data_IF_469071671152
#
_entry.id   IF_469071671152
#
_cell.length_a   1.000
_cell.length_b   1.000
_cell.length_c   1.000
_cell.angle_alpha   90.00
_cell.angle_beta   90.00
_cell.angle_gamma   90.00
#
_symmetry.space_group_name_H-M   'P 1'
#
loop_
_entity.id
_entity.type
_entity.pdbx_description
1 polymer ?
#
# COMPACT_ATOMS: atom_id res chain seq x y z
N UNK A 1 -14.26 -9.17 -13.47
CA UNK A 1 -13.51 -8.30 -14.13
C UNK A 1 -12.22 -8.78 -13.38
N UNK A 2 -11.01 -8.83 -14.39
CA UNK A 2 -10.21 -9.63 -13.57
C UNK A 2 -8.61 -8.73 -14.52
N UNK A 3 -7.77 -8.16 -14.21
CA UNK A 3 -6.65 -7.40 -14.97
C UNK A 3 -5.44 -7.52 -14.08
N UNK A 4 -4.57 -6.86 -14.46
CA UNK A 4 -3.03 -5.95 -14.14
C UNK A 4 -3.77 -4.92 -13.07
N UNK A 5 -4.45 -3.91 -13.60
CA UNK A 5 -5.31 -2.90 -12.98
C UNK A 5 -6.21 -2.89 -13.41
N UNK A 6 -7.37 -2.63 -13.13
CA UNK A 6 -8.89 -2.34 -13.08
C UNK A 6 -9.08 -0.87 -12.30
N UNK A 7 -9.78 -0.34 -13.96
CA UNK A 7 -10.12 0.91 -13.79
C UNK A 7 -12.30 1.44 -13.64
N UNK A 8 -12.74 1.49 -12.66
CA UNK A 8 -13.70 2.24 -12.92
C UNK A 8 -13.94 3.52 -13.34
N UNK A 9 -14.96 4.00 -14.05
CA UNK A 9 -14.93 4.90 -14.41
C UNK A 9 -14.31 6.01 -14.97
N UNK A 10 -13.70 5.01 -16.30
CA UNK A 10 -12.87 5.94 -17.35
C UNK A 10 -13.03 7.31 -18.29
N UNK A 11 -14.09 6.37 -18.85
CA UNK A 11 -15.17 7.82 -19.49
C UNK A 11 -16.73 7.40 -18.97
N UNK A 12 -17.46 8.44 -18.40
CA UNK A 12 -18.54 8.88 -17.74
C UNK A 12 -19.15 8.19 -16.36
N UNK A 13 -20.02 7.74 -16.09
CA UNK A 13 -20.31 7.51 -14.85
C UNK A 13 -20.78 6.27 -14.82
N UNK A 14 -20.19 5.51 -13.54
CA UNK A 14 -20.50 3.75 -13.29
C UNK A 14 -21.29 3.98 -12.39
N UNK A 15 -22.22 3.60 -12.30
CA UNK A 15 -23.53 3.55 -11.06
C UNK A 15 -24.02 2.21 -11.02
N UNK A 16 -23.31 1.42 -9.76
CA UNK A 16 -24.31 0.47 -9.03
C UNK A 16 -25.48 0.38 -8.74
N UNK A 17 -26.48 -0.25 -9.39
CA UNK A 17 -28.27 0.12 -8.72
C UNK A 17 -28.27 -0.98 -7.53
N UNK A 18 -29.08 -1.00 -6.86
CA UNK A 18 -29.37 -1.44 -5.75
C UNK A 18 -29.79 -2.90 -6.12
N UNK A 19 -29.35 -4.15 -5.44
CA UNK A 19 -29.40 -5.48 -5.48
C UNK A 19 -28.26 -5.61 -6.46
N UNK A 20 -27.44 -5.36 -7.35
CA UNK A 20 -26.28 -5.31 -8.15
C UNK A 20 -25.29 -5.81 -7.09
N UNK A 21 -24.15 -7.01 -7.45
CA UNK A 21 -23.84 -7.43 -6.95
C UNK A 21 -22.03 -7.38 -7.91
N UNK A 22 -20.51 -6.50 -7.67
CA UNK A 22 -20.17 -6.45 -8.70
C UNK A 22 -18.61 -7.27 -7.67
N UNK A 23 -17.85 -8.18 -7.85
CA UNK A 23 -16.04 -8.21 -7.52
C UNK A 23 -15.31 -8.19 -8.51
N UNK A 24 -14.54 -7.13 -8.30
CA UNK A 24 -13.45 -6.53 -8.72
C UNK A 24 -12.62 -7.39 -7.97
N UNK A 25 -11.56 -7.96 -9.08
CA UNK A 25 -10.26 -8.89 -8.20
C UNK A 25 -8.98 -7.65 -9.34
N UNK A 26 -7.85 -7.13 -8.89
CA UNK A 26 -6.69 -6.77 -9.34
C UNK A 26 -5.75 -7.24 -8.96
N UNK A 27 -4.70 -7.22 -10.04
CA UNK A 27 -3.38 -7.43 -9.87
C UNK A 27 -2.28 -6.42 -9.02
N UNK A 28 -2.38 -5.61 -9.36
CA UNK A 28 -2.10 -4.49 -8.56
C UNK A 28 -2.92 -3.27 -8.29
N UNK A 29 -3.73 -2.52 -8.75
CA UNK A 29 -4.68 -1.31 -8.67
C UNK A 29 -5.96 -1.12 -8.62
N UNK A 30 -6.98 -0.97 -8.30
CA UNK A 30 -7.89 -0.54 -8.63
C UNK A 30 -8.22 1.07 -8.26
N UNK A 31 -8.72 1.36 -9.38
CA UNK A 31 -9.08 3.06 -9.32
C UNK A 31 -10.39 2.97 -9.47
N UNK A 32 -10.91 4.05 -8.46
CA UNK A 32 -12.49 4.09 -8.53
C UNK A 32 -12.15 5.92 -8.89
N UNK A 33 -12.45 6.16 -10.29
CA UNK A 33 -12.70 7.59 -10.82
C UNK A 33 -14.07 8.42 -10.13
N UNK A 34 -13.60 9.80 -10.28
CA UNK A 34 -14.89 10.12 -10.08
C UNK A 34 -16.02 10.10 -11.02
N UNK A 35 -17.35 9.57 -10.96
CA UNK A 35 -18.63 9.09 -11.66
C UNK A 35 -18.44 7.89 -11.04
N UNK A 36 -17.90 7.25 -10.37
CA UNK A 36 -18.41 5.97 -9.82
C UNK A 36 -19.05 6.09 -8.47
N UNK A 37 -20.85 5.27 -8.49
CA UNK A 37 -21.42 5.56 -7.51
C UNK A 37 -22.02 4.15 -7.31
N UNK A 38 -21.89 3.83 -6.21
CA UNK A 38 -22.85 2.53 -5.62
C UNK A 38 -23.80 2.83 -4.94
N UNK A 39 -25.20 2.82 -5.43
CA UNK A 39 -26.25 3.32 -4.70
C UNK A 39 -26.78 1.74 -3.80
N UNK A 40 -27.69 2.86 -2.33
CA UNK A 40 -27.72 1.70 -1.10
C UNK A 40 -28.46 0.74 -1.53
N UNK A 41 -27.77 -0.76 -1.03
CA UNK A 41 -28.54 -1.89 -1.37
C UNK A 41 -27.65 -2.66 -2.75
N UNK A 42 -26.62 -2.20 -3.10
CA UNK A 42 -25.22 -2.57 -4.30
C UNK A 42 -24.48 -3.28 -3.35
N UNK A 43 -24.00 -4.09 -3.51
CA UNK A 43 -22.70 -4.77 -3.14
C UNK A 43 -21.53 -4.74 -4.40
N UNK A 44 -20.52 -3.83 -3.55
CA UNK A 44 -19.28 -3.79 -4.47
C UNK A 44 -18.68 -4.71 -3.65
N UNK A 45 -17.49 -5.56 -3.79
CA UNK A 45 -16.50 -6.09 -3.25
C UNK A 45 -14.91 -6.00 -4.44
N UNK A 46 -14.15 -5.13 -4.11
CA UNK A 46 -13.36 -4.73 -4.86
C UNK A 46 -11.42 -5.31 -3.62
N UNK A 47 -10.65 -5.93 -4.41
CA UNK A 47 -9.31 -6.49 -3.81
C UNK A 47 -8.18 -6.83 -4.74
N UNK A 48 -7.39 -6.84 -4.13
CA UNK A 48 -6.18 -7.11 -4.75
C UNK A 48 -5.29 -8.56 -4.41
N UNK A 49 -5.56 -9.58 -5.73
CA UNK A 49 -5.18 -10.65 -5.91
C UNK A 49 -4.48 -10.65 -6.45
N UNK A 50 -3.01 -10.98 -6.53
CA UNK A 50 -1.49 -10.87 -7.12
C UNK A 50 -2.08 -12.39 -7.89
N UNK A 51 -2.83 -13.48 -7.64
CA UNK A 51 -2.72 -14.32 -8.60
C UNK A 51 -3.52 -14.48 -9.27
N UNK A 52 -4.60 -13.42 -9.42
CA UNK A 52 -5.64 -13.14 -10.43
C UNK A 52 -5.40 -12.92 -12.13
N UNK A 53 -4.98 -13.62 -12.51
CA UNK A 53 -4.32 -13.48 -14.04
C UNK A 53 -3.31 -14.57 -14.69
N UNK A 54 -2.76 -15.47 -13.59
CA UNK A 54 -1.70 -16.98 -13.47
C UNK A 54 -2.62 -18.24 -13.32
N UNK A 55 -2.88 -18.34 -14.37
CA UNK A 55 -3.51 -19.55 -15.15
C UNK A 55 -2.92 -19.44 -16.86
N UNK A 56 -1.77 -19.79 -17.00
CA UNK A 56 -1.04 -20.06 -17.93
C UNK A 56 -1.87 -21.85 -18.17
N UNK A 57 -2.48 -22.52 -18.45
CA UNK A 57 -2.80 -23.34 -19.02
C UNK A 57 -2.74 -23.66 -20.30
N UNK A 58 -1.87 -24.13 -21.11
CA UNK A 58 -0.98 -24.17 -22.65
C UNK A 58 -1.97 -24.43 -23.31
N UNK A 59 -2.21 -23.73 -24.44
CA UNK A 59 -2.59 -24.04 -25.76
C UNK A 59 -1.64 -22.88 -26.35
N UNK A 60 -1.04 -23.21 -27.59
CA UNK A 60 -0.17 -22.56 -28.88
C UNK A 60 -0.93 -21.45 -29.68
N UNK A 61 -0.26 -20.27 -30.02
CA UNK A 61 -0.78 -19.58 -30.88
C UNK A 61 0.20 -18.26 -30.66
N UNK A 62 1.65 -18.01 -31.10
CA UNK A 62 2.21 -17.21 -32.47
C UNK A 62 2.30 -15.42 -32.38
N UNK A 63 3.19 -15.52 -33.06
CA UNK A 63 4.24 -14.19 -33.42
C UNK A 63 3.77 -12.69 -32.74
N UNK A 64 5.15 -12.57 -32.00
CA UNK A 64 5.60 -10.65 -32.39
C UNK A 64 4.44 -9.85 -32.99
N UNK A 65 4.62 -8.73 -32.00
CA UNK A 65 4.61 -7.58 -32.73
C UNK A 65 5.82 -6.79 -31.90
N UNK A 66 6.90 -6.28 -31.92
CA UNK A 66 7.39 -5.14 -31.16
C UNK A 66 6.80 -3.95 -31.43
N UNK A 67 7.26 -3.34 -30.33
CA UNK A 67 6.45 -1.95 -30.13
C UNK A 67 7.99 -1.09 -28.98
N UNK A 68 8.70 -0.67 -29.37
CA UNK A 68 9.47 0.02 -28.66
C UNK A 68 9.83 1.58 -29.10
N UNK A 69 10.22 2.18 -27.77
CA UNK A 69 10.12 3.69 -28.00
C UNK A 69 8.38 4.23 -27.58
N UNK A 70 8.50 4.91 -26.28
CA UNK A 70 9.40 5.92 -25.67
C UNK A 70 10.00 6.20 -23.99
N UNK A 71 10.43 5.91 -23.61
CA UNK A 71 10.58 6.01 -22.29
C UNK A 71 10.38 7.56 -21.47
N UNK A 72 9.30 7.75 -21.81
CA UNK A 72 9.08 8.79 -21.09
C UNK A 72 8.76 8.76 -19.28
N UNK A 73 9.58 9.31 -18.81
CA UNK A 73 9.76 9.63 -17.29
C UNK A 73 9.30 8.85 -16.39
N UNK A 74 9.68 7.78 -15.89
CA UNK A 74 9.25 6.80 -14.59
C UNK A 74 9.88 8.15 -13.37
N UNK A 75 8.28 8.43 -13.42
CA UNK A 75 8.52 9.31 -11.92
C UNK A 75 9.00 8.43 -10.75
N UNK A 76 10.27 8.30 -10.59
CA UNK A 76 10.34 6.97 -9.63
C UNK A 76 9.19 6.89 -8.11
N UNK A 77 8.49 6.40 -8.54
CA UNK A 77 7.45 6.25 -6.98
C UNK A 77 7.93 5.45 -6.55
N UNK A 78 9.04 6.26 -5.39
CA UNK A 78 9.61 5.58 -4.40
C UNK A 78 9.02 4.27 -3.69
N UNK A 79 8.86 3.25 -4.32
CA UNK A 79 8.43 1.78 -4.06
C UNK A 79 9.84 1.61 -2.93
N UNK A 80 10.02 2.19 -2.26
CA UNK A 80 10.33 1.75 -1.01
C UNK A 80 9.35 0.95 0.19
N UNK A 81 9.67 0.04 -0.09
CA UNK A 81 8.40 -1.17 0.88
C UNK A 81 8.94 -1.02 2.09
N UNK A 82 8.82 -0.34 3.13
CA UNK A 82 9.17 -0.40 4.58
C UNK A 82 8.06 -0.86 5.14
N UNK A 83 8.57 -1.79 6.11
CA UNK A 83 7.65 -2.68 7.04
C UNK A 83 8.18 -1.87 8.39
N UNK A 84 6.63 -2.18 9.49
CA UNK A 84 6.97 -1.87 10.21
C UNK A 84 6.41 -2.81 11.34
N UNK A 85 6.72 -3.51 11.52
CA UNK A 85 6.21 -4.78 13.12
C UNK A 85 6.74 -4.97 14.36
N UNK A 86 6.19 -5.00 14.73
CA UNK A 86 4.49 -5.96 15.07
C UNK A 86 4.28 -4.70 15.59
N UNK A 87 3.06 -4.70 15.02
CA UNK A 87 1.69 -3.66 14.87
C UNK A 87 0.37 -4.36 15.40
N UNK A 88 0.05 -4.33 16.25
CA UNK A 88 0.39 -3.62 17.50
C UNK A 88 1.43 -3.92 18.17
N UNK A 89 2.26 -3.68 19.53
CA UNK A 89 3.40 -4.00 20.18
C UNK A 89 3.06 -2.98 21.59
N UNK A 90 4.26 -3.66 22.59
CA UNK A 90 4.52 -3.20 24.11
C UNK A 90 5.58 -1.81 23.94
N UNK A 91 6.16 -1.48 22.31
CA UNK A 91 6.70 -0.31 22.40
C UNK A 91 7.72 -0.63 21.51
N UNK A 92 7.91 -2.18 21.18
CA UNK A 92 9.11 -2.32 20.42
C UNK A 92 8.75 -2.59 18.91
N UNK A 93 9.51 -1.57 18.11
CA UNK A 93 9.20 -2.18 16.65
C UNK A 93 10.25 -2.23 16.05
N UNK A 94 10.42 -3.02 15.15
CA UNK A 94 11.31 -2.90 13.98
C UNK A 94 11.07 -2.33 12.54
N UNK A 95 11.82 -2.22 11.99
CA UNK A 95 12.16 -1.22 10.80
C UNK A 95 12.37 -1.62 9.63
N UNK A 96 12.01 -2.43 8.59
CA UNK A 96 12.77 -3.16 7.48
C UNK A 96 12.42 -2.21 6.23
N UNK A 97 13.23 -2.41 5.43
CA UNK A 97 13.39 -1.66 3.80
C UNK A 97 14.04 -2.31 2.76
N UNK A 98 13.98 -2.29 1.43
CA UNK A 98 14.61 -3.13 0.57
C UNK A 98 15.97 -2.42 0.36
N UNK A 99 15.83 -1.17 0.98
CA UNK A 99 17.17 -0.34 1.02
C UNK A 99 17.69 -0.12 2.52
N UNK A 100 18.99 0.55 2.60
CA UNK A 100 19.28 0.58 4.11
C UNK A 100 18.29 2.82 4.51
N UNK A 101 18.15 2.22 5.60
CA UNK A 101 17.10 3.13 6.00
C UNK A 101 17.81 3.75 6.82
N UNK A 102 18.24 5.30 6.91
CA UNK A 102 18.86 6.31 7.55
C UNK A 102 18.34 6.38 9.44
N UNK A 103 18.59 6.55 10.18
CA UNK A 103 18.03 6.24 11.11
C UNK A 103 17.76 7.75 11.71
N UNK A 104 18.50 8.97 11.08
CA UNK A 104 18.07 10.18 11.61
C UNK A 104 16.95 10.52 10.67
N UNK A 105 16.49 10.27 9.39
CA UNK A 105 15.04 10.28 8.57
C UNK A 105 14.05 9.60 9.41
N UNK A 106 14.28 9.18 10.82
CA UNK A 106 13.10 8.76 11.45
C UNK A 106 12.10 9.46 12.34
N UNK A 107 11.15 10.13 12.28
CA UNK A 107 9.98 10.86 12.62
C UNK A 107 9.46 10.03 13.43
N UNK A 108 9.07 10.51 14.36
CA UNK A 108 8.16 9.92 15.39
C UNK A 108 6.75 10.80 16.02
N UNK A 109 5.92 10.55 15.97
CA UNK A 109 4.72 12.04 16.84
C UNK A 109 3.23 10.68 17.46
N UNK A 110 3.16 11.93 18.44
CA UNK A 110 2.12 11.01 19.18
C UNK A 110 0.97 11.45 18.23
N UNK A 111 -0.41 11.12 18.52
CA UNK A 111 -1.91 11.38 18.54
C UNK A 111 -1.86 13.17 18.27
N UNK A 112 -1.14 14.15 19.51
CA UNK A 112 -1.64 15.50 19.14
C UNK A 112 -0.50 15.96 18.63
N UNK A 113 0.30 15.21 17.57
CA UNK A 113 1.51 15.82 16.82
C UNK A 113 2.46 16.11 17.61
N UNK A 114 2.93 15.98 18.61
CA UNK A 114 3.97 16.17 19.45
C UNK A 114 4.81 15.23 19.10
N UNK A 115 6.51 15.70 18.65
CA UNK A 115 7.58 14.92 18.40
C UNK A 115 8.05 14.30 19.36
N UNK A 116 8.11 13.08 19.45
CA UNK A 116 8.87 11.89 20.39
C UNK A 116 10.06 11.57 19.76
N UNK A 117 11.33 11.09 20.82
CA UNK A 117 12.93 11.09 20.42
C UNK A 117 13.00 9.46 21.02
N UNK A 118 12.70 8.25 20.58
CA UNK A 118 12.20 7.01 20.61
C UNK A 118 14.02 6.64 20.90
N UNK A 119 14.22 5.54 21.46
CA UNK A 119 15.74 5.12 21.32
C UNK A 119 15.67 4.07 19.82
N UNK A 120 16.72 4.33 19.00
CA UNK A 120 16.98 4.04 18.01
C UNK A 120 18.23 3.33 17.61
N UNK A 121 18.12 1.50 17.36
CA UNK A 121 19.35 0.40 17.25
C UNK A 121 19.45 0.40 16.12
N UNK A 122 20.51 0.71 15.37
CA UNK A 122 20.51 0.00 13.86
C UNK A 122 21.35 -1.40 13.99
N UNK A 123 20.84 -2.61 13.26
CA UNK A 123 21.98 -3.29 13.19
C UNK A 123 21.67 -4.20 11.61
N UNK A 124 22.57 -4.05 10.93
CA UNK A 124 22.91 -4.28 9.51
C UNK A 124 21.47 -3.78 8.77
N UNK A 125 20.50 -4.60 8.47
CA UNK A 125 19.53 -3.93 7.65
C UNK A 125 18.08 -3.53 8.75
N UNK A 126 18.19 -3.84 9.71
CA UNK A 126 17.05 -3.49 10.52
C UNK A 126 17.36 -2.79 11.68
N UNK A 127 16.32 -1.64 12.09
CA UNK A 127 16.58 -0.57 12.54
C UNK A 127 15.28 -0.73 14.07
N UNK A 128 15.58 -1.37 14.91
CA UNK A 128 15.20 -1.25 15.92
C UNK A 128 14.51 0.03 17.16
N UNK A 129 12.82 0.56 17.09
CA UNK A 129 12.36 1.67 17.60
C UNK A 129 11.89 1.67 18.92
N UNK A 130 12.32 2.10 20.01
CA UNK A 130 11.63 2.02 20.81
C UNK A 130 11.12 2.73 21.93
N UNK A 131 9.78 2.82 22.22
CA UNK A 131 8.38 3.93 22.42
C UNK A 131 8.33 3.16 24.04
N UNK A 132 8.67 2.08 24.97
CA UNK A 132 8.46 1.40 25.90
C UNK A 132 8.16 2.36 26.84
N UNK A 133 9.26 3.67 27.13
CA UNK A 133 9.09 4.43 27.91
C UNK A 133 8.29 5.67 27.82
N UNK A 134 7.08 5.35 26.66
CA UNK A 134 6.42 6.48 26.34
C UNK A 134 4.59 5.71 26.47
N UNK A 135 3.60 6.78 26.73
CA UNK A 135 2.46 6.36 26.88
C UNK A 135 1.43 5.17 26.08
N UNK A 136 0.73 4.47 26.12
CA UNK A 136 0.64 3.72 25.61
C UNK A 136 -0.83 4.54 24.70
N UNK A 137 -0.96 4.38 23.80
CA UNK A 137 -1.65 4.53 22.21
C UNK A 137 -1.09 4.47 20.59
N UNK A 138 -1.82 5.17 20.14
CA UNK A 138 -1.57 5.50 18.39
C UNK A 138 -0.34 6.39 18.63
N UNK A 139 0.73 6.16 17.40
CA UNK A 139 1.71 6.93 17.17
C UNK A 139 1.96 7.22 15.25
N UNK A 140 2.15 8.27 15.22
CA UNK A 140 2.88 8.37 13.28
C UNK A 140 4.28 8.33 13.83
N UNK A 141 4.71 7.00 12.71
CA UNK A 141 6.26 6.74 11.78
C UNK A 141 6.57 7.39 11.19
N UNK A 142 7.21 8.33 10.46
CA UNK A 142 7.13 8.94 9.44
C UNK A 142 8.95 8.74 8.54
N UNK A 143 9.07 8.38 7.58
CA UNK A 143 10.55 8.13 7.28
C UNK A 143 10.36 8.79 5.83
N UNK A 144 10.86 9.98 5.57
CA UNK A 144 11.14 10.70 4.32
C UNK A 144 9.91 10.75 4.22
N UNK A 145 9.05 10.21 2.82
CA UNK A 145 7.75 10.92 2.32
C UNK A 145 6.78 9.50 3.01
N UNK A 146 7.04 8.27 3.22
CA UNK A 146 6.45 7.42 3.89
C UNK A 146 6.04 8.32 5.15
N UNK A 147 4.78 7.26 5.73
CA UNK A 147 4.19 7.15 6.82
C UNK A 147 3.47 6.54 7.42
N UNK A 148 3.44 5.74 8.60
CA UNK A 148 2.42 4.88 8.89
C UNK A 148 1.99 4.59 10.10
N UNK A 149 0.81 4.97 10.54
CA UNK A 149 0.57 4.77 12.01
C UNK A 149 0.63 3.15 13.18
N UNK A 150 1.28 3.46 14.14
CA UNK A 150 1.13 1.91 14.57
C UNK A 150 0.55 2.17 16.02
N UNK A 151 0.62 0.86 16.75
CA UNK A 151 -0.78 0.86 18.29
C UNK A 151 0.84 0.52 19.19
N UNK A 152 0.53 1.26 20.74
CA UNK A 152 1.60 0.93 21.78
C UNK A 152 0.58 0.42 23.06
N UNK A 153 0.68 -0.78 23.30
CA UNK A 153 -0.04 -1.46 24.25
C UNK A 153 0.29 -1.31 25.45
#
# INVERSE_FOLDING_TARGET
MGGKNITFASLGNVILEPNTKVNAKAQERIYLKPGFHAKAGSYFRARIDPFCGNLRIGKDSVENETENLIEEERTKTDNNNILINPNPSTGLFTIEGEEPINPQQIEVYDIFGKRVQPIINQKANALTLNLSGYAKGMYFIKIGTYSQKVMVE
#
